data_IF_807862935866
#
_entry.id   IF_807862935866
#
_cell.length_a   1.000
_cell.length_b   1.000
_cell.length_c   1.000
_cell.angle_alpha   90.00
_cell.angle_beta   90.00
_cell.angle_gamma   90.00
#
_symmetry.space_group_name_H-M   'P 1'
#
loop_
_entity.id
_entity.type
_entity.pdbx_description
1 polymer ?
#
# COMPACT_ATOMS: atom_id res chain seq x y z
N UNK A 1 -34.24 9.90 -23.64
CA UNK A 1 -33.48 9.06 -23.62
C UNK A 1 -32.08 9.50 -22.81
N UNK A 2 -31.74 10.78 -22.68
CA UNK A 2 -30.43 11.54 -22.40
C UNK A 2 -30.35 10.94 -21.11
N UNK A 3 -30.82 10.89 -19.76
CA UNK A 3 -30.69 11.12 -18.26
C UNK A 3 -30.12 9.54 -18.05
N UNK A 4 -30.47 8.19 -19.07
CA UNK A 4 -29.88 7.51 -18.67
C UNK A 4 -27.94 6.91 -19.38
N UNK A 5 -27.32 8.05 -20.17
CA UNK A 5 -26.58 8.19 -21.41
C UNK A 5 -25.93 8.98 -19.83
N UNK A 6 -26.07 10.30 -19.41
CA UNK A 6 -25.76 10.76 -18.44
C UNK A 6 -25.52 10.01 -17.03
N UNK A 7 -26.13 8.89 -16.92
CA UNK A 7 -25.56 8.00 -15.91
C UNK A 7 -24.75 7.50 -16.14
N UNK A 8 -24.54 6.60 -17.34
CA UNK A 8 -23.32 6.19 -17.86
C UNK A 8 -22.16 7.02 -17.61
N UNK A 9 -22.28 7.79 -18.18
CA UNK A 9 -20.96 8.57 -18.22
C UNK A 9 -20.53 9.39 -16.78
N UNK A 10 -21.20 9.46 -15.85
CA UNK A 10 -20.84 9.34 -14.40
C UNK A 10 -20.30 8.35 -14.20
N UNK A 11 -20.87 7.25 -13.91
CA UNK A 11 -20.16 6.22 -13.50
C UNK A 11 -19.07 6.38 -14.45
N UNK A 12 -18.72 6.25 -15.75
CA UNK A 12 -17.32 6.11 -16.21
C UNK A 12 -16.47 7.09 -15.50
N UNK A 13 -16.57 8.19 -15.36
CA UNK A 13 -16.09 9.28 -14.86
C UNK A 13 -15.63 8.81 -13.09
N UNK A 14 -16.72 8.21 -12.70
CA UNK A 14 -16.21 7.81 -11.03
C UNK A 14 -15.06 6.51 -11.04
N UNK A 15 -15.28 5.62 -12.07
CA UNK A 15 -14.69 4.76 -12.26
C UNK A 15 -13.06 5.20 -12.46
N UNK A 16 -12.80 5.80 -13.31
CA UNK A 16 -11.75 7.07 -13.85
C UNK A 16 -11.54 7.52 -12.74
N UNK A 17 -12.18 7.85 -11.84
CA UNK A 17 -11.79 8.77 -10.98
C UNK A 17 -11.21 8.20 -9.76
N UNK A 18 -11.71 6.72 -8.91
CA UNK A 18 -11.15 5.50 -8.16
C UNK A 18 -10.05 4.98 -8.81
N UNK A 19 -9.31 4.80 -9.84
CA UNK A 19 -8.46 4.14 -11.09
C UNK A 19 -6.91 5.21 -10.43
N UNK A 20 -7.33 6.41 -9.75
CA UNK A 20 -6.27 7.68 -9.80
C UNK A 20 -5.58 7.17 -8.38
N UNK A 21 -6.04 6.60 -7.20
CA UNK A 21 -5.52 6.13 -6.35
C UNK A 21 -4.75 4.77 -6.54
N UNK A 22 -3.41 5.08 -7.59
CA UNK A 22 -2.59 4.50 -8.10
C UNK A 22 -1.66 3.83 -7.20
N UNK A 23 -2.42 2.37 -6.49
CA UNK A 23 -1.51 1.50 -5.53
C UNK A 23 -0.53 1.06 -6.28
N UNK A 24 -0.51 1.32 -7.57
CA UNK A 24 1.06 0.90 -8.72
C UNK A 24 1.15 2.05 -9.22
N UNK A 25 2.67 1.75 -9.22
CA UNK A 25 3.55 2.52 -10.09
C UNK A 25 3.47 2.29 -11.31
N UNK A 26 3.71 1.65 -12.05
CA UNK A 26 4.35 0.75 -13.20
C UNK A 26 3.28 -0.61 -13.49
N UNK A 27 2.47 -1.02 -14.42
CA UNK A 27 2.20 -2.09 -14.86
C UNK A 27 2.92 -2.09 -16.35
N UNK A 28 3.41 -3.74 -16.20
CA UNK A 28 3.97 -4.29 -17.40
C UNK A 28 3.67 -5.32 -17.81
N UNK A 29 4.00 -5.43 -19.08
CA UNK A 29 2.86 -7.02 -19.70
C UNK A 29 3.87 -7.81 -20.01
N UNK A 30 4.52 -9.15 -20.03
CA UNK A 30 5.75 -9.69 -20.88
C UNK A 30 5.40 -10.88 -20.61
N UNK A 31 5.50 -11.54 -22.20
CA UNK A 31 5.28 -12.76 -22.27
C UNK A 31 4.22 -13.31 -21.62
N UNK A 32 2.67 -13.01 -21.39
CA UNK A 32 1.20 -13.07 -20.96
C UNK A 32 1.55 -13.24 -19.60
N UNK A 33 2.88 -12.66 -19.22
CA UNK A 33 2.79 -12.30 -17.50
C UNK A 33 2.57 -10.72 -17.27
N UNK A 34 1.95 -10.01 -16.54
CA UNK A 34 1.60 -8.68 -16.27
C UNK A 34 2.51 -8.45 -14.66
N UNK A 35 3.29 -7.79 -14.41
CA UNK A 35 3.88 -7.27 -13.36
C UNK A 35 3.49 -5.72 -12.68
N UNK A 36 3.20 -5.88 -11.83
CA UNK A 36 2.36 -5.37 -11.03
C UNK A 36 3.90 -4.36 -10.16
N UNK A 37 4.65 -3.08 -10.49
CA UNK A 37 5.37 -2.32 -9.40
C UNK A 37 4.75 -1.28 -8.78
N UNK A 38 4.72 -2.07 -7.50
CA UNK A 38 4.85 -1.53 -5.93
C UNK A 38 5.13 -0.25 -5.41
N UNK A 39 5.00 0.67 -5.05
CA UNK A 39 5.56 1.26 -4.14
C UNK A 39 5.95 0.92 -2.38
N UNK A 40 6.51 -0.13 -2.20
CA UNK A 40 6.30 -0.40 -0.25
C UNK A 40 6.64 0.47 0.34
N UNK A 41 7.52 1.41 -0.01
CA UNK A 41 8.06 2.36 0.98
C UNK A 41 6.64 3.64 0.80
N UNK A 42 6.07 3.84 0.01
CA UNK A 42 4.74 4.30 0.10
C UNK A 42 4.00 4.07 1.42
N UNK A 43 4.05 2.91 1.86
CA UNK A 43 3.13 1.90 2.80
C UNK A 43 3.56 1.96 4.03
N UNK A 44 4.96 2.24 4.24
CA UNK A 44 5.58 2.90 5.49
C UNK A 44 4.83 3.59 6.31
N UNK A 45 4.05 3.01 7.18
CA UNK A 45 3.26 3.88 8.44
C UNK A 45 3.67 4.60 9.29
N UNK A 46 4.92 3.72 10.26
CA UNK A 46 5.80 3.81 11.39
C UNK A 46 6.50 3.02 11.24
N UNK A 47 7.73 3.84 12.21
CA UNK A 47 8.51 2.61 12.85
C UNK A 47 9.33 3.23 14.26
N UNK A 48 9.23 2.91 15.07
CA UNK A 48 9.84 3.11 16.31
C UNK A 48 10.89 1.88 16.99
N UNK A 49 10.95 2.18 18.42
CA UNK A 49 11.25 1.46 19.42
C UNK A 49 9.88 1.23 20.82
N UNK A 50 9.50 -0.16 20.48
CA UNK A 50 8.75 -1.11 21.47
C UNK A 50 9.63 -0.08 23.07
N UNK A 51 8.21 0.93 23.24
CA UNK A 51 8.07 1.60 24.78
C UNK A 51 8.74 0.33 25.69
N UNK A 52 7.98 -0.93 26.12
CA UNK A 52 8.13 -1.42 26.89
C UNK A 52 9.65 -2.64 26.99
N UNK A 53 10.03 -2.52 25.42
CA UNK A 53 11.26 -3.52 25.46
C UNK A 53 12.46 -2.72 24.18
N UNK A 54 13.22 -1.91 25.01
CA UNK A 54 13.89 -0.98 24.11
C UNK A 54 14.87 -1.65 23.39
N UNK A 55 15.14 -2.91 23.04
CA UNK A 55 15.96 -3.68 22.06
C UNK A 55 15.12 -4.23 21.64
N UNK A 56 13.59 -3.89 20.79
CA UNK A 56 13.33 -4.29 20.23
C UNK A 56 12.20 -3.39 19.17
N UNK A 57 12.51 -3.34 17.85
CA UNK A 57 12.29 -2.30 16.75
C UNK A 57 10.87 -2.95 16.26
N UNK A 58 10.00 -2.18 16.09
CA UNK A 58 9.11 -2.48 14.76
C UNK A 58 8.91 -1.53 13.76
N UNK A 59 8.43 -1.78 12.84
CA UNK A 59 8.26 -0.84 11.80
C UNK A 59 6.33 -1.92 11.48
N UNK A 60 5.46 -0.59 10.86
CA UNK A 60 4.60 -0.30 10.23
C UNK A 60 4.06 -0.30 8.73
N UNK A 61 3.56 -1.25 8.10
CA UNK A 61 3.06 -0.65 6.93
C UNK A 61 1.45 -0.43 6.51
N UNK A 62 0.82 0.05 5.83
CA UNK A 62 -0.91 0.36 5.30
C UNK A 62 -0.94 -0.91 4.73
N UNK A 63 -1.91 -1.87 4.65
CA UNK A 63 -2.12 -2.76 3.60
C UNK A 63 -2.22 -2.21 2.05
N UNK A 64 -1.79 -3.18 1.04
CA UNK A 64 -1.69 -2.35 -0.10
C UNK A 64 -3.54 -2.44 -1.02
N UNK A 65 -4.04 -3.17 -0.73
CA UNK A 65 -5.50 -3.23 -0.78
C UNK A 65 -6.45 -2.34 0.03
N UNK A 66 -6.00 -2.29 1.20
CA UNK A 66 -6.81 -1.47 2.42
C UNK A 66 -5.77 -0.99 3.16
N UNK A 67 -5.62 0.30 3.49
CA UNK A 67 -4.78 1.23 3.62
C UNK A 67 -5.44 1.89 5.03
N UNK A 68 -6.73 1.65 5.78
CA UNK A 68 -7.03 1.58 7.22
C UNK A 68 -6.73 -0.14 8.15
N UNK A 69 -6.22 -1.11 7.18
CA UNK A 69 -5.46 -1.85 7.91
C UNK A 69 -3.83 -1.90 7.75
N UNK A 70 -3.76 -1.93 9.11
CA UNK A 70 -2.40 -1.58 9.46
C UNK A 70 -1.24 -3.01 9.74
N UNK A 71 0.15 -3.33 9.41
CA UNK A 71 0.23 -4.74 9.62
C UNK A 71 1.49 -4.19 10.14
N UNK A 72 1.95 -4.66 11.43
CA UNK A 72 2.91 -4.74 12.42
C UNK A 72 4.39 -5.92 12.31
N UNK A 73 5.26 -5.40 11.81
CA UNK A 73 6.59 -6.61 12.28
C UNK A 73 7.13 -6.03 12.84
N UNK A 74 7.61 -6.64 14.03
CA UNK A 74 8.80 -7.17 14.86
C UNK A 74 10.08 -7.39 14.27
N UNK A 75 11.28 -6.27 14.82
CA UNK A 75 12.54 -6.50 14.21
C UNK A 75 13.33 -6.56 15.50
N UNK A 76 14.24 -7.71 15.18
CA UNK A 76 15.06 -7.99 16.30
C UNK A 76 16.79 -7.99 15.65
N UNK A 77 17.80 -7.11 16.70
CA UNK A 77 18.69 -7.07 16.79
C UNK A 77 19.67 -8.23 16.13
N UNK A 78 20.36 -8.21 14.96
CA UNK A 78 20.68 -9.33 14.51
C UNK A 78 22.47 -9.81 15.30
N UNK A 79 22.29 -8.81 16.26
CA UNK A 79 23.64 -9.08 17.14
C UNK A 79 23.43 -9.28 18.39
N UNK A 80 23.78 -9.49 19.49
CA UNK A 80 23.92 -9.38 20.89
C UNK A 80 24.59 -8.49 21.46
N UNK A 81 25.35 -7.58 20.75
CA UNK A 81 26.35 -6.44 21.28
C UNK A 81 25.77 -5.22 20.57
N UNK A 82 24.37 -4.65 19.92
CA UNK A 82 23.80 -3.65 19.64
C UNK A 82 22.93 -2.85 20.80
N UNK A 83 23.54 -3.38 22.40
CA UNK A 83 22.99 -2.21 23.28
C UNK A 83 23.51 -1.41 23.54
#
# INVERSE_FOLDING_TARGET
>A
MDNVLEQFEDREVDIKRKAKKRLFVQIESIRDRKIYHTKVMMDLYLFGIDKRQKHKFFIAFRGLFNQERIELFSLFALRDDDE
#
